data_IF_902250940570
#
_entry.id   IF_902250940570
#
_cell.length_a   1.000
_cell.length_b   1.000
_cell.length_c   1.000
_cell.angle_alpha   90.00
_cell.angle_beta   90.00
_cell.angle_gamma   90.00
#
_symmetry.space_group_name_H-M   'P 1'
#
loop_
_entity.id
_entity.type
_entity.pdbx_description
1 polymer ?
#
# COMPACT_ATOMS: atom_id res chain seq x y z
N UNK A 1 -15.62 25.64 -25.51
CA UNK A 1 -16.74 26.31 -24.85
C UNK A 1 -17.47 26.65 -25.47
N UNK A 2 -18.98 26.20 -25.24
CA UNK A 2 -20.15 26.31 -25.62
C UNK A 2 -20.39 26.58 -26.83
N UNK A 3 -21.57 25.96 -27.39
CA UNK A 3 -22.31 25.21 -28.86
C UNK A 3 -23.15 26.75 -28.91
N UNK A 4 -23.34 26.92 -30.33
CA UNK A 4 -24.66 27.65 -30.82
C UNK A 4 -25.57 26.40 -30.90
N UNK A 5 -26.94 26.53 -31.12
CA UNK A 5 -27.60 26.58 -32.13
C UNK A 5 -29.46 26.89 -31.89
N UNK A 6 -29.63 28.12 -32.00
CA UNK A 6 -30.92 28.55 -32.86
C UNK A 6 -32.40 27.71 -32.55
N UNK A 7 -33.20 28.55 -31.70
CA UNK A 7 -34.85 28.27 -31.66
C UNK A 7 -35.48 28.86 -32.53
N UNK A 8 -36.88 27.59 -32.43
CA UNK A 8 -38.04 28.18 -33.27
C UNK A 8 -38.74 27.04 -34.30
N UNK A 9 -39.80 26.64 -34.21
CA UNK A 9 -40.89 27.21 -33.71
C UNK A 9 -41.50 25.59 -34.01
N UNK A 10 -43.07 25.70 -33.17
CA UNK A 10 -44.20 24.81 -33.31
C UNK A 10 -45.20 25.13 -34.27
N UNK A 11 -45.77 23.62 -34.59
CA UNK A 11 -47.15 23.78 -34.53
C UNK A 11 -47.87 23.76 -35.68
N UNK A 12 -48.41 22.17 -36.41
CA UNK A 12 -49.83 21.58 -36.15
C UNK A 12 -49.95 21.35 -37.53
N UNK A 13 -50.36 20.21 -37.97
CA UNK A 13 -51.35 19.47 -39.10
C UNK A 13 -51.97 18.54 -38.99
N UNK A 14 -53.13 18.23 -38.78
CA UNK A 14 -53.74 17.00 -38.72
C UNK A 14 -54.15 16.45 -40.53
N UNK A 15 -54.14 14.93 -40.93
CA UNK A 15 -54.21 14.45 -41.23
C UNK A 15 -55.01 13.03 -41.75
N UNK A 16 -55.61 12.37 -41.24
CA UNK A 16 -56.89 11.79 -42.05
C UNK A 16 -56.17 10.38 -42.93
N UNK A 17 -55.82 9.13 -42.73
CA UNK A 17 -56.71 8.24 -42.58
C UNK A 17 -56.76 7.31 -43.97
N UNK A 18 -56.87 5.63 -43.20
CA UNK A 18 -56.53 4.42 -44.31
C UNK A 18 -56.13 3.90 -45.84
N UNK A 19 -55.40 2.85 -44.84
CA UNK A 19 -55.66 1.97 -45.88
C UNK A 19 -54.52 0.63 -45.14
N UNK A 20 -55.39 -0.01 -44.84
CA UNK A 20 -55.48 -1.69 -45.25
C UNK A 20 -54.25 -2.60 -44.81
N UNK A 21 -54.31 -3.47 -44.00
CA UNK A 21 -54.79 -4.53 -44.11
C UNK A 21 -53.26 -5.62 -44.48
N UNK A 22 -53.29 -6.67 -43.67
CA UNK A 22 -52.82 -8.11 -44.03
C UNK A 22 -51.39 -7.91 -44.46
N UNK A 23 -50.63 -8.65 -43.84
CA UNK A 23 -50.03 -9.74 -43.32
C UNK A 23 -49.24 -10.58 -42.40
N UNK A 24 -50.16 -11.02 -41.73
CA UNK A 24 -49.74 -11.77 -40.74
C UNK A 24 -48.96 -13.00 -41.23
N UNK A 25 -47.58 -13.14 -40.63
CA UNK A 25 -46.93 -14.34 -40.98
C UNK A 25 -46.05 -14.27 -39.65
N UNK A 26 -46.29 -15.33 -38.80
CA UNK A 26 -45.41 -16.06 -37.39
C UNK A 26 -43.95 -16.19 -37.86
N UNK A 27 -43.15 -15.88 -37.20
CA UNK A 27 -41.46 -16.69 -36.74
C UNK A 27 -41.32 -16.20 -35.68
N UNK A 28 -41.68 -16.90 -34.96
CA UNK A 28 -41.07 -16.83 -33.24
C UNK A 28 -39.64 -16.97 -32.91
N UNK A 29 -39.05 -15.89 -32.86
CA UNK A 29 -37.38 -16.15 -32.53
C UNK A 29 -37.30 -15.30 -31.12
N UNK A 30 -37.46 -16.12 -30.22
CA UNK A 30 -36.75 -16.11 -28.97
C UNK A 30 -35.41 -16.39 -28.83
N UNK A 31 -34.56 -15.18 -29.60
CA UNK A 31 -33.54 -15.16 -28.74
C UNK A 31 -32.84 -14.14 -27.79
N UNK A 32 -32.92 -14.15 -26.57
CA UNK A 32 -32.78 -13.68 -25.50
C UNK A 32 -31.07 -12.88 -25.42
N UNK A 33 -31.02 -11.90 -24.90
CA UNK A 33 -29.25 -11.22 -24.93
C UNK A 33 -28.70 -12.24 -24.69
N UNK A 34 -27.98 -12.58 -25.72
CA UNK A 34 -26.87 -13.50 -25.08
C UNK A 34 -25.95 -12.75 -24.93
N UNK A 35 -25.35 -13.67 -23.13
CA UNK A 35 -23.99 -12.58 -22.55
C UNK A 35 -22.99 -13.04 -22.89
N UNK A 36 -22.65 -12.89 -23.85
CA UNK A 36 -21.46 -13.01 -24.55
C UNK A 36 -20.17 -11.75 -23.95
N UNK A 37 -20.05 -12.14 -23.42
CA UNK A 37 -18.37 -12.21 -22.53
C UNK A 37 -19.07 -12.47 -20.85
N UNK A 38 -18.54 -13.75 -20.84
CA UNK A 38 -17.58 -13.92 -19.38
C UNK A 38 -16.40 -13.91 -19.21
N UNK A 39 -15.98 -13.21 -19.14
CA UNK A 39 -14.21 -12.84 -18.75
C UNK A 39 -14.44 -13.79 -17.33
N UNK A 40 -14.19 -15.06 -17.65
CA UNK A 40 -14.02 -15.78 -16.33
C UNK A 40 -12.17 -16.36 -16.89
N UNK A 41 -11.25 -15.47 -17.46
CA UNK A 41 -9.77 -15.67 -16.95
C UNK A 41 -10.00 -15.42 -15.43
N UNK A 42 -8.99 -15.79 -14.85
CA UNK A 42 -8.23 -15.82 -13.13
C UNK A 42 -7.61 -14.47 -13.47
N UNK A 43 -8.25 -13.98 -12.58
CA UNK A 43 -7.49 -12.77 -12.61
C UNK A 43 -6.19 -12.52 -12.22
N UNK A 44 -5.42 -12.46 -13.11
CA UNK A 44 -4.06 -12.22 -12.89
C UNK A 44 -3.90 -11.62 -11.85
N UNK A 45 -3.44 -12.40 -10.58
CA UNK A 45 -3.39 -11.52 -8.92
C UNK A 45 -1.72 -10.92 -9.81
N UNK A 46 -1.68 -9.80 -8.80
CA UNK A 46 -0.26 -8.96 -8.79
C UNK A 46 0.67 -9.62 -8.89
N UNK A 47 1.69 -10.31 -9.71
CA UNK A 47 2.52 -10.74 -9.35
C UNK A 47 3.60 -9.89 -8.50
N UNK A 48 3.48 -10.05 -7.36
CA UNK A 48 4.22 -9.00 -6.27
C UNK A 48 5.89 -9.00 -7.06
N UNK A 49 6.09 -7.80 -7.77
CA UNK A 49 7.43 -8.21 -8.17
C UNK A 49 8.31 -8.13 -6.75
N UNK A 50 8.82 -9.44 -7.14
CA UNK A 50 10.16 -9.43 -5.80
C UNK A 50 10.98 -9.00 -5.86
N UNK A 51 11.10 -7.67 -5.48
CA UNK A 51 12.48 -7.01 -5.60
C UNK A 51 13.53 -6.72 -4.54
N UNK A 52 14.26 -6.68 -4.08
CA UNK A 52 14.82 -6.59 -2.72
C UNK A 52 14.29 -5.43 -1.85
N UNK A 53 14.20 -5.78 -0.77
CA UNK A 53 13.90 -4.63 0.14
C UNK A 53 14.89 -4.61 1.19
N UNK A 54 14.43 -3.15 1.46
CA UNK A 54 15.67 -2.13 2.08
C UNK A 54 14.97 -1.47 3.45
N UNK A 55 15.82 -0.99 4.26
CA UNK A 55 15.51 0.12 5.37
C UNK A 55 16.39 1.17 5.04
N UNK A 56 16.08 2.40 4.87
CA UNK A 56 17.40 3.79 4.57
C UNK A 56 17.83 4.25 6.26
N UNK A 57 19.29 4.47 5.99
CA UNK A 57 19.63 5.20 6.96
C UNK A 57 19.27 6.86 7.42
N UNK A 58 19.58 7.26 8.13
CA UNK A 58 19.28 9.28 7.97
C UNK A 58 19.72 9.55 6.95
N UNK A 59 20.33 9.39 6.13
CA UNK A 59 20.73 10.32 4.73
C UNK A 59 20.27 9.19 3.90
N UNK A 60 19.32 8.43 3.97
CA UNK A 60 18.16 7.88 2.50
C UNK A 60 19.28 6.75 2.16
N UNK A 61 20.45 6.70 2.74
CA UNK A 61 21.04 4.92 1.55
C UNK A 61 20.48 3.66 2.26
N UNK A 62 19.91 2.68 1.48
CA UNK A 62 19.37 1.35 1.27
C UNK A 62 20.18 0.44 2.45
N UNK A 63 20.01 -0.03 2.99
CA UNK A 63 20.28 -0.98 3.83
C UNK A 63 19.82 -2.15 3.78
N UNK A 64 20.66 -3.31 3.46
CA UNK A 64 20.19 -4.96 3.77
C UNK A 64 20.64 -4.87 5.03
N UNK A 65 19.55 -5.56 5.89
CA UNK A 65 20.27 -6.29 6.80
C UNK A 65 21.28 -5.62 8.14
N UNK A 66 20.73 -4.56 8.52
CA UNK A 66 22.06 -3.53 9.02
C UNK A 66 22.00 -4.02 10.40
N UNK A 67 22.99 -4.13 11.34
CA UNK A 67 24.01 -3.94 12.32
C UNK A 67 23.37 -3.42 13.01
N UNK A 68 23.28 -2.28 12.86
CA UNK A 68 22.43 -0.79 13.52
C UNK A 68 21.49 -0.12 12.84
N UNK A 69 20.66 0.66 13.22
CA UNK A 69 19.44 1.17 12.94
C UNK A 69 19.12 2.44 13.78
N UNK A 70 19.27 3.42 13.57
CA UNK A 70 18.74 4.70 14.00
C UNK A 70 17.46 4.74 13.88
N UNK A 71 16.64 5.24 15.01
CA UNK A 71 14.97 5.47 15.19
C UNK A 71 14.45 6.82 15.59
N UNK A 72 14.80 7.39 14.52
CA UNK A 72 14.70 8.56 14.91
C UNK A 72 15.95 9.79 15.13
N UNK A 73 15.86 10.89 15.93
CA UNK A 73 17.33 11.11 16.91
C UNK A 73 17.10 10.93 18.62
N UNK A 74 16.28 10.25 18.87
CA UNK A 74 16.33 9.78 20.31
C UNK A 74 16.64 8.75 20.70
N UNK A 75 16.56 7.72 19.84
CA UNK A 75 17.15 6.26 19.76
C UNK A 75 17.95 5.40 19.13
N UNK A 76 18.77 4.66 19.43
CA UNK A 76 19.15 3.88 17.72
C UNK A 76 19.45 1.94 18.33
N UNK A 77 19.19 1.58 17.38
CA UNK A 77 19.60 -0.15 17.94
C UNK A 77 20.88 -0.26 17.19
N UNK A 78 21.29 -1.42 17.87
CA UNK A 78 22.41 -1.98 17.66
C UNK A 78 22.78 -3.29 17.93
N UNK A 79 23.65 -3.86 17.30
CA UNK A 79 23.56 -5.60 17.44
C UNK A 79 23.06 -6.42 17.27
N UNK A 80 22.10 -5.84 15.63
CA UNK A 80 20.78 -6.75 14.86
C UNK A 80 21.10 -7.51 14.95
N UNK A 81 20.30 -8.58 15.14
CA UNK A 81 21.09 -10.24 13.83
C UNK A 81 19.32 -10.19 13.50
N UNK A 82 19.25 -10.73 11.68
CA UNK A 82 17.49 -10.87 11.56
C UNK A 82 17.44 -12.23 11.32
N UNK A 83 16.21 -12.75 11.77
CA UNK A 83 15.79 -13.65 11.94
C UNK A 83 15.07 -13.95 10.53
N UNK A 84 14.28 -13.00 10.01
CA UNK A 84 13.71 -12.95 8.98
C UNK A 84 13.85 -11.50 7.99
N UNK A 85 13.90 -11.56 6.43
CA UNK A 85 14.47 -10.28 5.87
C UNK A 85 13.14 -10.93 4.32
N UNK A 86 13.05 -9.44 4.04
CA UNK A 86 12.70 -9.22 2.27
C UNK A 86 10.87 -9.75 2.57
N UNK A 87 10.27 -10.17 2.91
CA UNK A 87 8.96 -10.39 3.46
C UNK A 87 8.16 -8.96 3.98
N UNK A 88 6.81 -9.39 3.98
CA UNK A 88 5.68 -8.34 4.74
C UNK A 88 6.76 -7.59 5.65
N UNK A 89 6.90 -8.66 6.45
CA UNK A 89 7.83 -8.07 8.11
C UNK A 89 9.35 -8.54 7.84
N UNK A 90 10.00 -8.05 8.73
CA UNK A 90 11.55 -8.69 8.92
C UNK A 90 11.75 -8.29 10.16
N UNK A 91 11.95 -9.04 10.86
CA UNK A 91 12.49 -9.41 12.41
C UNK A 91 14.15 -9.59 12.79
N UNK A 92 14.07 -9.10 14.01
CA UNK A 92 15.46 -8.73 15.19
C UNK A 92 15.25 -8.93 15.86
N UNK A 93 16.72 -10.05 16.97
CA UNK A 93 16.81 -9.71 17.87
C UNK A 93 18.13 -8.56 17.79
N UNK A 94 17.72 -7.73 18.97
CA UNK A 94 19.43 -6.48 19.27
C UNK A 94 19.31 -5.65 20.37
N UNK A 95 19.75 -4.77 20.41
CA UNK A 95 19.89 -3.94 21.88
C UNK A 95 19.18 -2.22 21.34
N UNK A 96 18.98 -1.95 22.53
CA UNK A 96 18.22 -0.69 22.31
C UNK A 96 19.02 0.12 23.31
N UNK A 97 19.57 1.64 22.84
CA UNK A 97 20.32 2.69 23.80
C UNK A 97 19.42 4.07 23.02
N UNK A 98 19.03 5.14 23.95
CA UNK A 98 18.41 6.42 23.82
C UNK A 98 19.06 7.49 25.06
N UNK A 99 18.69 8.80 24.52
CA UNK A 99 18.87 9.57 25.01
C UNK A 99 18.46 9.37 26.78
N UNK A 100 16.94 9.02 26.63
CA UNK A 100 16.36 9.27 27.40
C UNK A 100 16.07 7.82 28.78
N UNK A 101 16.69 7.20 28.57
CA UNK A 101 17.69 5.85 29.22
C UNK A 101 18.98 6.43 29.89
N UNK A 102 19.59 6.73 29.03
CA UNK A 102 20.50 7.48 30.03
C UNK A 102 20.69 7.67 31.19
N UNK A 103 22.01 7.02 32.63
CA UNK A 103 23.21 6.34 31.81
C UNK A 103 22.67 5.31 31.92
N UNK A 104 21.71 4.54 32.11
CA UNK A 104 21.44 3.27 32.76
C UNK A 104 21.97 1.93 31.58
N UNK A 105 21.03 2.51 30.18
CA UNK A 105 21.41 2.01 29.21
C UNK A 105 22.19 2.25 28.14
N UNK A 106 22.68 3.19 28.61
CA UNK A 106 24.46 3.27 27.89
C UNK A 106 25.53 2.69 28.32
N UNK A 107 25.62 2.14 29.54
CA UNK A 107 26.19 0.82 30.11
C UNK A 107 26.00 -0.07 29.85
N UNK A 108 24.75 -0.90 30.20
CA UNK A 108 24.23 -1.90 29.52
C UNK A 108 22.85 -1.69 29.11
N UNK A 109 22.92 -1.58 27.64
CA UNK A 109 21.81 -1.77 26.75
C UNK A 109 20.99 -2.44 26.52
N UNK A 110 19.36 -2.09 26.58
CA UNK A 110 18.36 -3.01 26.58
C UNK A 110 18.24 -3.70 26.11
N UNK A 111 17.25 -5.56 26.40
CA UNK A 111 17.34 -6.31 25.21
C UNK A 111 15.99 -5.85 24.31
N UNK A 112 16.16 -6.01 22.77
CA UNK A 112 15.12 -5.22 22.19
C UNK A 112 14.83 -6.50 21.05
N UNK A 113 13.51 -6.89 20.75
CA UNK A 113 13.31 -7.20 19.69
C UNK A 113 12.11 -5.75 18.88
N UNK A 114 12.38 -6.24 17.31
CA UNK A 114 12.99 -5.38 16.23
C UNK A 114 11.66 -5.95 15.61
N UNK A 115 10.84 -5.38 14.96
CA UNK A 115 9.72 -5.95 13.51
C UNK A 115 9.64 -4.84 12.94
N UNK A 116 10.46 -4.81 11.71
CA UNK A 116 10.16 -4.19 10.59
C UNK A 116 9.10 -4.48 9.50
N UNK A 117 8.26 -3.08 9.51
CA UNK A 117 6.73 -3.61 8.56
C UNK A 117 7.02 -2.24 7.95
N UNK A 118 5.32 -2.38 7.08
CA UNK A 118 4.60 -0.61 6.11
C UNK A 118 5.86 -0.89 4.93
N UNK A 119 5.96 -1.94 3.78
CA UNK A 119 6.51 -1.92 3.05
C UNK A 119 5.87 -1.22 1.63
N UNK A 120 6.64 0.13 1.27
CA UNK A 120 6.77 1.01 0.13
C UNK A 120 7.27 0.21 -0.54
N UNK A 121 6.28 0.06 -1.56
CA UNK A 121 7.03 -0.30 -2.87
C UNK A 121 7.22 0.42 -3.77
N UNK A 122 8.52 0.93 -4.47
CA UNK A 122 9.41 1.48 -5.67
C UNK A 122 9.04 0.70 -7.13
N UNK A 123 9.64 0.76 -7.64
CA UNK A 123 9.79 0.52 -9.62
C UNK A 123 10.69 -0.01 -9.29
N UNK A 124 10.40 -1.98 -8.46
CA UNK A 124 11.57 -2.64 -8.70
C UNK A 124 12.64 -3.03 -7.22
N UNK A 125 12.19 -2.01 -6.64
CA UNK A 125 12.47 -1.95 -5.28
C UNK A 125 11.46 -1.96 -3.90
N UNK A 126 11.83 -2.27 -2.51
CA UNK A 126 10.53 -1.69 -1.61
C UNK A 126 11.75 -1.15 -0.11
N UNK A 127 11.13 -0.55 -0.17
CA UNK A 127 11.41 -0.15 1.78
C UNK A 127 10.56 -0.52 2.73
N UNK A 128 11.02 -0.67 4.07
CA UNK A 128 10.42 -0.79 5.51
C UNK A 128 10.10 0.95 5.96
N UNK A 129 9.13 1.40 5.62
CA UNK A 129 8.96 2.35 6.54
C UNK A 129 8.09 2.75 7.71
N UNK A 130 8.60 1.06 8.50
CA UNK A 130 8.11 1.48 10.33
C UNK A 130 8.70 0.23 10.76
N UNK A 131 8.87 0.67 12.49
CA UNK A 131 9.58 -0.18 13.58
C UNK A 131 8.87 -0.22 14.34
N UNK A 132 8.67 -1.39 15.01
CA UNK A 132 7.61 -1.67 16.07
C UNK A 132 9.42 -2.30 17.06
N UNK A 133 9.53 -1.80 18.42
CA UNK A 133 10.37 -2.27 19.23
C UNK A 133 9.97 -2.64 20.37
N UNK A 134 10.29 -3.52 20.73
CA UNK A 134 9.87 -4.32 22.32
C UNK A 134 11.01 -4.51 22.96
N UNK A 135 11.23 -3.62 23.94
CA UNK A 135 11.83 -3.83 25.09
C UNK A 135 11.35 -4.05 26.78
N UNK A 136 11.52 -5.11 27.23
CA UNK A 136 11.04 -4.90 28.37
C UNK A 136 11.41 -4.59 29.35
N UNK A 137 12.12 -3.14 29.57
CA UNK A 137 12.72 -2.77 30.42
C UNK A 137 11.97 -0.90 30.36
N UNK A 138 11.01 -1.15 29.00
CA UNK A 138 10.34 0.01 28.71
C UNK A 138 9.31 0.26 28.98
N UNK A 139 8.12 1.06 29.29
CA UNK A 139 7.25 0.82 29.88
C UNK A 139 6.60 2.22 29.24
N UNK A 140 4.82 2.38 29.44
CA UNK A 140 4.44 3.62 29.66
C UNK A 140 4.69 4.35 28.24
N UNK A 141 4.58 5.54 28.06
CA UNK A 141 4.38 6.42 26.84
C UNK A 141 5.37 5.95 25.67
N UNK A 142 6.69 5.84 26.44
CA UNK A 142 8.06 5.44 26.10
C UNK A 142 7.62 4.09 25.15
N UNK A 143 7.09 3.22 25.63
CA UNK A 143 6.63 2.05 25.05
C UNK A 143 5.96 1.73 24.31
N UNK A 144 5.35 2.83 23.92
CA UNK A 144 3.89 2.93 23.23
C UNK A 144 4.53 4.34 21.77
N UNK A 145 5.36 4.72 22.44
CA UNK A 145 6.08 5.58 21.13
C UNK A 145 7.02 4.43 20.54
N UNK A 146 7.86 3.91 20.97
CA UNK A 146 8.73 2.82 20.49
C UNK A 146 7.87 1.33 19.37
N UNK A 147 6.62 1.07 20.30
CA UNK A 147 6.05 0.19 19.81
C UNK A 147 5.49 0.37 17.91
N UNK A 148 5.52 1.39 17.64
CA UNK A 148 5.35 2.09 15.98
C UNK A 148 6.30 3.11 15.66
N UNK A 149 7.77 3.34 15.08
CA UNK A 149 8.57 4.46 14.42
C UNK A 149 8.74 4.06 13.34
N UNK A 150 8.18 5.44 12.77
CA UNK A 150 8.27 5.90 11.31
C UNK A 150 9.74 5.61 11.14
N UNK A 151 9.80 5.01 10.07
CA UNK A 151 11.41 5.17 9.76
C UNK A 151 11.68 6.30 8.28
N UNK A 152 12.66 6.86 7.86
CA UNK A 152 13.15 7.61 6.92
C UNK A 152 12.89 6.71 5.81
N UNK A 153 12.56 7.48 4.68
CA UNK A 153 12.21 6.76 3.59
C UNK A 153 12.93 7.86 2.47
N UNK A 154 13.37 7.54 1.44
CA UNK A 154 14.09 8.23 0.53
C UNK A 154 13.24 9.02 -0.12
N UNK A 155 13.48 10.20 -0.59
CA UNK A 155 12.47 11.19 -1.40
C UNK A 155 12.77 10.63 -3.14
N UNK A 156 11.67 9.84 -3.30
CA UNK A 156 11.58 9.89 -4.64
C UNK A 156 11.45 10.43 -5.64
N UNK A 157 11.92 11.14 -6.57
CA UNK A 157 12.04 12.17 -7.59
C UNK A 157 11.11 11.37 -8.68
#
# INVERSE_FOLDING_TARGET
>A
MSAANITARAAWGAGAVLLAALLAVVLGGCGGPAPLLRDEGPAVAPTTRTGPVYVADTVGRPLQRPSALPLGDSARLIGLRWESWGGPTAVAGGRLVGDWCAPECVRTPYRAKVTLSGLQRQEGFAYYSSAGVVAPEVHGEKAAELGRVSLHLPDVQ
#
